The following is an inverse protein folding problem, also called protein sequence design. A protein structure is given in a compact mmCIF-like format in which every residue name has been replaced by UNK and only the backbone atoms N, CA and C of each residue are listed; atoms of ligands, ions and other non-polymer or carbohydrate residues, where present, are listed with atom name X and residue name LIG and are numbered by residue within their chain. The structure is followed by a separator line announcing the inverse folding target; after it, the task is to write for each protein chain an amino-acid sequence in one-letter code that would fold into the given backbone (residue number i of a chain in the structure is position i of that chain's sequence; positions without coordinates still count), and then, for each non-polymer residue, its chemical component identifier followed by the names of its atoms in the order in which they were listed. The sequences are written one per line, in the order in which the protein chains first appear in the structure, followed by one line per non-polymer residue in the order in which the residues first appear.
data_IF_491898664447
#
_entry.id   IF_491898664447
#
_cell.length_a   1.000
_cell.length_b   1.000
_cell.length_c   1.000
_cell.angle_alpha   90.00
_cell.angle_beta   90.00
_cell.angle_gamma   90.00
#
_symmetry.space_group_name_H-M   'P 1'
#
loop_
_entity.id
_entity.type
_entity.pdbx_description
1 polymer ?
#
# COMPACT_ATOMS: atom_id res chain seq x y z
N UNK A 1 -11.63 -8.57 -9.10
CA UNK A 1 -10.98 -9.02 -7.31
C UNK A 1 -11.02 -10.63 -7.04
N UNK A 2 -12.03 -10.99 -7.35
CA UNK A 2 -12.24 -12.75 -6.75
C UNK A 2 -10.68 -13.60 -7.27
N UNK A 3 -10.27 -14.14 -5.73
CA UNK A 3 -8.65 -15.08 -5.94
C UNK A 3 -7.48 -13.67 -6.05
N UNK A 4 -7.38 -12.56 -6.01
CA UNK A 4 -6.71 -11.66 -6.12
C UNK A 4 -5.71 -11.30 -4.94
N UNK A 5 -4.34 -11.97 -5.09
CA UNK A 5 -3.78 -11.22 -4.07
C UNK A 5 -3.27 -9.25 -3.53
N UNK A 6 -3.37 -9.23 -2.52
CA UNK A 6 -3.34 -7.43 -2.69
C UNK A 6 -2.21 -7.60 -1.44
N UNK A 7 -2.16 -5.80 -1.33
CA UNK A 7 -1.14 -5.43 -0.11
C UNK A 7 -2.25 -4.72 0.66
N UNK A 8 -2.88 -5.17 2.08
CA UNK A 8 -3.04 -4.33 3.37
C UNK A 8 -2.90 -3.73 3.89
N UNK A 9 -3.06 -2.42 3.94
CA UNK A 9 -2.48 -1.66 5.54
C UNK A 9 -3.50 -2.47 6.88
N UNK A 10 -3.28 -3.11 7.64
CA UNK A 10 -3.88 -3.98 8.74
C UNK A 10 -3.60 -3.18 10.01
N UNK A 11 -2.98 -2.11 10.58
CA UNK A 11 -3.00 -1.51 11.42
C UNK A 11 -3.86 -0.25 11.72
N UNK A 12 -4.92 -0.07 10.41
CA UNK A 12 -5.63 1.34 10.79
C UNK A 12 -6.54 0.59 11.86
N UNK A 13 -7.24 2.19 12.84
CA UNK A 13 -7.88 1.77 13.88
C UNK A 13 -9.68 1.47 12.65
N UNK A 14 -9.93 0.46 13.18
CA UNK A 14 -11.05 0.06 12.41
C UNK A 14 -12.62 0.89 12.36
N UNK A 15 -12.66 1.26 11.17
CA UNK A 15 -13.98 2.16 10.53
C UNK A 15 -15.44 1.40 10.02
N UNK A 16 -16.48 2.58 10.53
CA UNK A 16 -17.82 1.60 9.64
C UNK A 16 -17.67 2.31 8.19
N UNK A 17 -17.81 1.41 7.32
CA UNK A 17 -18.40 1.92 5.77
C UNK A 17 -19.67 1.56 6.04
N UNK A 18 -20.45 2.63 5.33
CA UNK A 18 -21.87 2.38 4.84
C UNK A 18 -22.47 1.15 6.29
N UNK A 19 -22.17 1.18 7.57
CA UNK A 19 -22.25 0.29 8.54
C UNK A 19 -22.21 -1.11 8.44
N UNK A 20 -21.16 -1.76 7.57
CA UNK A 20 -20.30 -2.78 7.37
C UNK A 20 -18.89 -2.18 8.21
N UNK A 21 -18.14 -2.96 8.97
CA UNK A 21 -16.90 -2.51 9.92
C UNK A 21 -16.00 -3.02 8.78
N UNK A 22 -15.07 -2.33 8.56
CA UNK A 22 -13.81 -2.71 7.80
C UNK A 22 -12.79 -2.50 8.20
N UNK A 23 -11.75 -3.48 8.25
CA UNK A 23 -10.32 -3.71 9.54
C UNK A 23 -9.15 -3.52 8.71
N UNK A 24 -8.74 -3.01 7.57
CA UNK A 24 -7.62 -3.33 6.67
C UNK A 24 -8.33 -2.22 5.17
N UNK A 25 -7.32 -1.74 5.02
CA UNK A 25 -7.28 -1.10 3.80
C UNK A 25 -6.32 -1.41 2.62
N UNK A 26 -6.89 -1.83 1.72
CA UNK A 26 -5.95 -2.36 -0.21
C UNK A 26 -5.76 -1.17 -0.51
N UNK A 27 -4.17 -1.44 -0.65
CA UNK A 27 -3.26 -0.01 -1.21
C UNK A 27 -3.22 -0.11 -2.83
N UNK A 28 -3.11 0.98 -3.17
CA UNK A 28 -3.80 0.89 -4.61
C UNK A 28 -2.90 2.47 -5.04
N UNK A 29 -2.85 2.24 -6.51
CA UNK A 29 -1.63 3.15 -7.09
C UNK A 29 -2.99 3.79 -7.91
N UNK A 30 -3.25 4.95 -7.27
CA UNK A 30 -4.25 6.05 -8.20
C UNK A 30 -3.69 7.49 -9.14
N UNK A 31 -4.53 7.59 -10.35
CA UNK A 31 -3.69 8.60 -11.08
C UNK A 31 -5.12 9.73 -11.51
N UNK A 32 -5.00 10.70 -10.98
CA UNK A 32 -6.24 11.62 -11.91
C UNK A 32 -5.46 12.36 -12.96
N UNK A 33 -5.68 12.17 -14.47
CA UNK A 33 -6.06 12.88 -15.20
C UNK A 33 -6.75 13.40 -16.31
N UNK A 34 -7.10 14.90 -15.45
CA UNK A 34 -8.63 15.20 -16.18
C UNK A 34 -9.79 15.09 -15.29
N UNK A 35 -10.53 14.17 -16.49
CA UNK A 35 -11.73 13.60 -15.57
C UNK A 35 -11.70 12.33 -15.29
N UNK A 36 -10.72 11.84 -16.24
CA UNK A 36 -10.15 10.24 -15.86
C UNK A 36 -9.42 9.72 -14.68
N UNK A 37 -10.16 9.05 -13.53
CA UNK A 37 -9.45 8.58 -12.46
C UNK A 37 -8.82 6.83 -13.31
N UNK A 38 -7.74 6.77 -12.68
CA UNK A 38 -7.27 5.24 -13.03
C UNK A 38 -6.59 4.83 -11.35
N UNK A 39 -7.27 3.67 -10.75
CA UNK A 39 -6.80 2.93 -9.98
C UNK A 39 -6.47 1.69 -10.04
N UNK A 40 -4.93 1.22 -9.50
CA UNK A 40 -5.03 -0.12 -9.92
C UNK A 40 -4.46 -0.77 -8.29
N UNK A 41 -5.02 -1.94 -8.10
CA UNK A 41 -4.48 -2.60 -6.68
C UNK A 41 -2.84 -2.75 -6.74
N UNK A 42 -2.21 -2.87 -5.96
CA UNK A 42 -0.92 -3.43 -5.98
C UNK A 42 -0.72 -5.27 -5.72
N UNK A 43 0.16 -5.43 -6.63
CA UNK A 43 0.49 -6.43 -6.77
C UNK A 43 1.77 -6.99 -5.97
N UNK A 44 1.54 -7.58 -4.67
CA UNK A 44 2.99 -8.65 -4.15
C UNK A 44 3.43 -9.79 -5.32
N UNK A 45 4.83 -9.70 -5.09
CA UNK A 45 5.43 -11.26 -5.73
C UNK A 45 4.41 -12.47 -5.42
N UNK A 46 4.39 -13.31 -6.64
CA UNK A 46 3.78 -14.24 -6.95
C UNK A 46 3.19 -15.57 -5.44
N UNK A 47 4.70 -15.53 -4.95
CA UNK A 47 5.47 -16.22 -4.23
C UNK A 47 4.66 -15.92 -3.06
N UNK A 48 4.27 -14.74 -2.63
CA UNK A 48 3.55 -14.31 -1.39
C UNK A 48 2.80 -15.08 -0.52
N UNK A 49 2.66 -15.89 0.27
CA UNK A 49 1.44 -16.23 1.19
C UNK A 49 0.77 -14.77 1.74
N UNK A 50 -0.47 -15.17 2.08
CA UNK A 50 -1.13 -14.62 2.94
C UNK A 50 -0.88 -14.11 4.12
N UNK A 51 -0.87 -13.09 4.50
CA UNK A 51 0.34 -12.64 5.69
C UNK A 51 1.31 -12.14 5.62
N UNK A 52 2.34 -12.17 4.45
CA UNK A 52 3.89 -12.04 4.07
C UNK A 52 4.03 -10.66 4.19
N UNK A 53 4.99 -10.12 5.06
CA UNK A 53 4.94 -8.75 5.11
C UNK A 53 5.54 -8.17 4.54
N UNK A 54 5.05 -6.88 4.07
CA UNK A 54 5.94 -5.98 3.47
C UNK A 54 6.67 -5.23 4.09
N UNK A 55 7.67 -4.74 3.64
CA UNK A 55 8.41 -3.08 4.41
C UNK A 55 9.20 -2.65 3.28
N UNK A 56 9.58 -1.40 3.94
CA UNK A 56 10.32 0.04 2.94
C UNK A 56 11.84 -0.93 2.52
N UNK A 57 12.37 -1.11 2.31
CA UNK A 57 14.10 -1.46 2.20
C UNK A 57 14.62 -0.41 2.97
N UNK A 58 15.61 -0.73 3.80
CA UNK A 58 16.36 0.10 4.78
C UNK A 58 15.71 -0.02 5.96
N UNK A 59 14.48 -0.62 6.51
CA UNK A 59 13.45 -0.22 7.65
C UNK A 59 12.95 -1.51 8.18
N UNK A 60 13.65 -2.60 7.64
CA UNK A 60 12.98 -4.31 7.98
C UNK A 60 13.59 -4.44 9.54
N UNK A 61 13.98 -3.91 10.04
CA UNK A 61 14.35 -4.00 11.53
C UNK A 61 12.88 -3.07 13.10
N UNK A 62 11.77 -2.46 11.69
CA UNK A 62 10.93 -1.55 12.74
C UNK A 62 9.79 -2.81 13.29
N UNK A 63 9.20 -2.35 14.07
CA UNK A 63 7.63 -3.07 14.47
C UNK A 63 7.04 -1.67 14.42
N UNK A 64 5.32 -2.38 13.66
CA UNK A 64 4.15 -1.49 13.38
C UNK A 64 3.78 -1.45 14.76
N UNK A 65 2.91 -0.04 14.78
CA UNK A 65 1.85 -0.28 15.74
C UNK A 65 0.93 -1.20 16.19
N UNK A 66 0.42 -1.20 16.77
CA UNK A 66 -0.85 -2.45 16.99
C UNK A 66 -2.16 -1.69 16.68
N UNK A 67 -2.25 -0.61 16.50
CA UNK A 67 -3.13 0.53 16.10
C UNK A 67 -2.89 1.55 15.62
N UNK A 68 -2.74 2.22 14.83
CA UNK A 68 -2.16 3.45 14.22
C UNK A 68 -2.98 4.86 14.89
N UNK A 69 -2.71 5.67 15.78
CA UNK A 69 -3.49 6.29 16.17
C UNK A 69 -4.09 7.54 15.46
N UNK A 70 -5.06 7.80 15.14
CA UNK A 70 -5.82 8.82 14.14
C UNK A 70 -5.62 9.94 14.37
N UNK A 71 -4.74 10.61 15.67
CA UNK A 71 -4.63 11.95 16.40
C UNK A 71 -3.37 12.22 15.62
N UNK A 72 -2.40 11.10 15.84
CA UNK A 72 -0.83 11.40 15.37
C UNK A 72 -1.06 11.69 13.72
N UNK A 73 -1.93 11.33 13.13
CA UNK A 73 -1.87 11.23 11.68
C UNK A 73 -0.91 10.77 10.69
N UNK A 74 -0.13 9.39 11.28
CA UNK A 74 1.03 8.78 10.94
C UNK A 74 1.52 8.69 9.08
N UNK A 75 0.24 7.67 9.22
CA UNK A 75 -0.28 7.47 7.74
C UNK A 75 -0.29 8.65 6.34
N UNK A 76 -0.95 9.57 7.04
CA UNK A 76 -1.37 10.84 6.12
C UNK A 76 0.16 11.35 5.60
N UNK A 77 0.87 11.31 6.73
CA UNK A 77 2.47 11.95 6.70
C UNK A 77 3.10 11.26 5.81
N UNK A 78 3.51 9.86 5.97
CA UNK A 78 3.85 9.03 5.22
C UNK A 78 3.46 8.84 3.76
N UNK A 79 1.90 8.66 4.00
CA UNK A 79 1.58 8.51 2.60
C UNK A 79 1.92 9.82 1.26
N UNK A 80 2.37 10.78 1.67
CA UNK A 80 2.86 11.83 0.77
C UNK A 80 3.71 11.53 -0.13
N UNK A 81 4.46 10.52 0.63
CA UNK A 81 6.18 10.28 -0.05
C UNK A 81 5.63 8.67 -1.13
N UNK A 82 4.34 8.36 -0.69
CA UNK A 82 4.20 6.68 -1.34
C UNK A 82 3.83 7.10 -2.85
N UNK A 83 4.82 6.49 -3.65
CA UNK A 83 4.33 6.74 -4.94
C UNK A 83 4.75 5.30 -5.54
N UNK A 84 3.93 4.74 -6.80
CA UNK A 84 5.33 4.28 -7.61
C UNK A 84 6.06 4.66 -8.89
N UNK A 85 7.48 4.01 -9.01
CA UNK A 85 8.60 4.57 -9.47
C UNK A 85 7.89 4.72 -11.25
N UNK A 86 8.81 4.88 -11.74
CA UNK A 86 8.80 4.83 -13.32
C UNK A 86 8.85 3.04 -13.95
N UNK A 87 9.12 2.29 -13.46
CA UNK A 87 9.33 0.76 -13.80
C UNK A 87 8.02 0.16 -12.61
N UNK A 88 6.74 1.08 -12.13
CA UNK A 88 5.63 0.47 -11.78
C UNK A 88 6.22 -0.01 -10.41
N UNK A 89 7.36 0.29 -9.62
CA UNK A 89 7.29 -0.25 -8.13
C UNK A 89 6.98 0.50 -7.31
N UNK A 90 6.15 -0.17 -5.99
CA UNK A 90 5.84 0.99 -5.02
C UNK A 90 7.19 1.05 -4.36
N UNK A 91 7.52 2.57 -3.71
CA UNK A 91 8.54 2.92 -3.34
C UNK A 91 7.69 3.80 -2.16
N UNK A 92 8.67 4.24 -1.32
CA UNK A 92 8.59 5.62 0.02
C UNK A 92 9.50 5.99 -0.04
N UNK A 93 9.96 7.59 -0.58
CA UNK A 93 10.63 8.25 -0.39
C UNK A 93 12.23 7.44 -1.48
N UNK A 94 11.95 6.93 -2.37
CA UNK A 94 12.83 6.48 -3.31
C UNK A 94 13.36 4.96 -3.01
N UNK A 95 12.94 4.19 -1.85
CA UNK A 95 13.29 3.07 -1.37
C UNK A 95 12.36 2.26 -1.62
N UNK A 96 12.41 0.98 -2.18
CA UNK A 96 11.23 0.11 -2.61
C UNK A 96 10.68 -0.67 -1.64
N UNK A 97 8.84 -0.56 -1.71
CA UNK A 97 8.23 -2.04 -1.04
C UNK A 97 8.38 -3.08 -1.37
N UNK A 98 9.14 -4.02 -0.49
CA UNK A 98 9.48 -5.09 -0.22
C UNK A 98 8.71 -6.30 0.73
N UNK A 99 9.28 -7.30 -0.28
CA UNK A 99 8.74 -8.43 0.46
C UNK A 99 9.73 -9.82 0.46
N UNK A 100 9.75 -10.78 1.43
CA UNK A 100 11.26 -11.77 0.99
C UNK A 100 11.59 -11.94 -0.03
N UNK A 101 10.39 -12.23 -1.09
CA UNK A 101 10.27 -12.26 -2.23
C UNK A 101 10.52 -11.29 -3.08
N UNK A 102 10.40 -10.33 -3.49
CA UNK A 102 11.08 -9.46 -4.31
C UNK A 102 9.99 -8.40 -3.84
N UNK A 103 9.70 -7.45 -5.36
CA UNK A 103 9.30 -6.12 -4.99
C UNK A 103 8.09 -5.69 -5.05
N UNK A 104 7.16 -5.15 -4.58
CA UNK A 104 5.43 -5.10 -4.88
C UNK A 104 5.59 -4.09 -5.79
N UNK A 105 4.58 -3.74 -6.67
CA UNK A 105 4.30 -3.60 -8.07
C UNK A 105 3.20 -3.42 -8.10
N UNK A 106 2.86 -2.06 -9.61
CA UNK A 106 1.62 -2.21 -9.90
C UNK A 106 1.60 -2.65 -11.32
N UNK A 107 0.34 -2.38 -11.99
CA UNK A 107 0.29 -3.14 -13.41
C UNK A 107 0.88 -1.76 -14.09
N UNK A 108 0.25 -0.55 -14.26
CA UNK A 108 1.03 0.25 -15.48
C UNK A 108 0.91 1.99 -14.79
N UNK A 109 0.71 1.59 -13.60
CA UNK A 109 0.62 3.58 -13.19
C UNK A 109 1.82 3.80 -12.95
N UNK A 110 2.68 4.51 -13.92
CA UNK A 110 4.03 4.99 -13.13
C UNK A 110 3.99 6.39 -12.50
N UNK A 111 4.93 6.40 -11.86
CA UNK A 111 4.70 7.64 -10.55
C UNK A 111 3.53 8.39 -10.31
N UNK A 112 2.95 6.85 -9.85
CA UNK A 112 1.36 7.63 -9.62
C UNK A 112 1.18 7.50 -7.82
N UNK A 113 0.43 7.87 -6.63
CA UNK A 113 0.57 8.02 -5.43
C UNK A 113 0.13 6.51 -4.94
N UNK A 114 0.42 6.58 -4.00
CA UNK A 114 -0.10 5.17 -3.36
C UNK A 114 -1.41 5.51 -2.41
N UNK A 115 -2.66 5.25 -2.39
CA UNK A 115 -3.40 5.42 -1.34
C UNK A 115 -4.04 4.40 -0.71
#
# INVERSE_FOLDING_TARGET
MQGRSVLVLCNLKPAKMRGIESCGMVLCASLEEGDVKKVEPLNPPSECAAGERVFVEGYETGSPDDVLNPKKKIWDKLQVDLKTSSTCEAQWQSNPLVTKFGNVTCKSLKNAPIK
#
